data_IF_026317839303
#
_entry.id   IF_026317839303
#
_cell.length_a   1.000
_cell.length_b   1.000
_cell.length_c   1.000
_cell.angle_alpha   90.00
_cell.angle_beta   90.00
_cell.angle_gamma   90.00
#
_symmetry.space_group_name_H-M   'P 1'
#
loop_
_entity.id
_entity.type
_entity.pdbx_description
1 polymer ?
#
# COMPACT_ATOMS: atom_id res chain seq x y z
N UNK A 1 20.96 -7.22 4.95
CA UNK A 1 19.98 -6.79 3.18
C UNK A 1 20.18 -7.88 2.53
N UNK A 2 20.79 -8.55 1.66
CA UNK A 2 21.08 -9.52 0.36
C UNK A 2 19.82 -10.52 0.79
N UNK A 3 20.15 -10.92 1.99
CA UNK A 3 18.62 -12.05 2.75
C UNK A 3 17.32 -11.40 2.59
N UNK A 4 16.92 -9.92 3.05
CA UNK A 4 15.85 -9.64 2.91
C UNK A 4 15.36 -9.52 1.70
N UNK A 5 16.48 -8.68 0.76
CA UNK A 5 15.93 -8.79 -0.63
C UNK A 5 15.69 -10.17 -1.68
N UNK A 6 16.57 -11.11 -1.39
CA UNK A 6 16.41 -12.15 -1.75
C UNK A 6 14.93 -13.16 -1.10
N UNK A 7 14.66 -12.88 -0.18
CA UNK A 7 13.63 -12.98 0.44
C UNK A 7 11.95 -12.47 -0.63
N UNK A 8 12.29 -11.34 -0.42
CA UNK A 8 11.44 -10.23 -1.02
C UNK A 8 11.16 -10.58 -2.68
N UNK A 9 12.30 -10.65 -3.57
CA UNK A 9 12.30 -11.13 -4.48
C UNK A 9 12.05 -12.32 -4.87
N UNK A 10 12.07 -13.46 -4.30
CA UNK A 10 11.17 -14.97 -4.35
C UNK A 10 10.24 -14.72 -4.37
N UNK A 11 9.48 -14.01 -2.78
CA UNK A 11 7.90 -13.69 -2.80
C UNK A 11 7.33 -13.12 -3.95
N UNK A 12 8.04 -11.98 -4.36
CA UNK A 12 7.28 -11.21 -5.55
C UNK A 12 7.02 -11.92 -7.25
N UNK A 13 8.22 -13.14 -7.18
CA UNK A 13 8.50 -13.62 -8.49
C UNK A 13 7.12 -14.21 -8.72
N UNK A 14 6.64 -14.85 -7.71
CA UNK A 14 5.42 -15.29 -8.09
C UNK A 14 3.89 -14.74 -7.79
N UNK A 15 3.93 -13.11 -7.60
CA UNK A 15 2.48 -12.36 -7.83
C UNK A 15 2.72 -11.33 -9.16
N UNK A 16 3.47 -12.52 -9.96
CA UNK A 16 3.02 -12.55 -11.61
C UNK A 16 2.01 -13.11 -12.05
N UNK A 17 0.95 -12.77 -11.96
CA UNK A 17 -0.39 -13.48 -11.81
C UNK A 17 -0.78 -12.62 -12.78
N UNK A 18 -2.08 -13.45 -13.89
CA UNK A 18 -3.06 -12.90 -14.44
C UNK A 18 -4.52 -11.78 -13.57
N UNK A 19 -4.44 -10.90 -14.28
CA UNK A 19 -5.51 -9.99 -13.11
C UNK A 19 -6.88 -10.41 -13.69
N UNK A 20 -7.79 -11.13 -12.92
CA UNK A 20 -8.97 -11.26 -13.44
C UNK A 20 -10.01 -10.17 -12.51
N UNK A 21 -9.52 -8.87 -12.25
CA UNK A 21 -10.11 -7.84 -10.77
C UNK A 21 -11.31 -7.22 -12.14
N UNK A 22 -12.27 -6.95 -11.17
CA UNK A 22 -13.41 -6.11 -12.17
C UNK A 22 -12.97 -4.06 -11.69
N UNK A 23 -13.19 -4.12 -10.75
CA UNK A 23 -12.16 -2.93 -10.24
C UNK A 23 -11.39 -2.22 -10.55
N UNK A 24 -10.59 -2.59 -11.27
CA UNK A 24 -9.28 -2.19 -11.35
C UNK A 24 -9.46 -1.20 -13.01
N UNK A 25 -10.26 -1.79 -13.68
CA UNK A 25 -10.97 -1.14 -15.18
C UNK A 25 -11.29 0.19 -14.38
N UNK A 26 -12.07 0.54 -13.61
CA UNK A 26 -12.66 1.80 -12.52
C UNK A 26 -11.25 2.58 -12.26
N UNK A 27 -10.71 2.07 -11.86
CA UNK A 27 -9.27 2.69 -10.87
C UNK A 27 -8.66 3.59 -12.46
N UNK A 28 -8.49 2.85 -13.23
CA UNK A 28 -7.43 3.17 -14.26
C UNK A 28 -8.72 4.04 -15.26
N UNK A 29 -9.73 4.13 -15.80
CA UNK A 29 -10.39 4.99 -16.17
C UNK A 29 -10.46 6.48 -15.20
N UNK A 30 -11.02 6.69 -14.11
CA UNK A 30 -10.71 7.57 -13.22
C UNK A 30 -9.16 8.27 -13.57
N UNK A 31 -7.96 7.25 -13.28
CA UNK A 31 -7.05 7.65 -13.21
C UNK A 31 -6.28 8.20 -14.42
N UNK A 32 -7.21 7.78 -15.69
CA UNK A 32 -6.55 8.52 -17.08
C UNK A 32 -7.10 10.01 -17.00
N UNK A 33 -8.64 10.59 -16.57
CA UNK A 33 -8.93 11.40 -16.55
C UNK A 33 -8.25 12.55 -15.54
N UNK A 34 -8.00 11.75 -14.16
CA UNK A 34 -6.88 12.67 -13.15
C UNK A 34 -5.98 13.39 -14.04
N UNK A 35 -4.90 12.42 -14.75
CA UNK A 35 -3.79 12.44 -15.67
C UNK A 35 -3.88 13.35 -17.12
N UNK A 36 -4.97 13.42 -17.30
CA UNK A 36 -5.32 14.62 -18.32
C UNK A 36 -5.64 15.62 -18.48
N UNK A 37 -6.61 16.34 -16.79
CA UNK A 37 -7.23 16.84 -16.45
C UNK A 37 -6.43 18.04 -15.09
N UNK A 38 -5.62 16.71 -14.48
CA UNK A 38 -5.04 17.16 -13.31
C UNK A 38 -5.72 17.46 -12.21
N UNK A 39 -7.22 16.86 -12.40
CA UNK A 39 -7.99 17.58 -11.22
C UNK A 39 -8.56 16.35 -11.10
N UNK A 40 -9.40 15.94 -9.68
CA UNK A 40 -9.44 14.95 -9.20
C UNK A 40 -11.24 14.93 -9.36
N UNK A 41 -11.82 14.06 -10.08
CA UNK A 41 -13.04 14.29 -10.26
C UNK A 41 -14.29 14.85 -9.01
N UNK A 42 -15.13 15.66 -9.08
CA UNK A 42 -15.74 16.05 -8.36
C UNK A 42 -17.09 15.51 -8.21
N UNK A 43 -17.55 15.49 -9.60
CA UNK A 43 -18.91 14.75 -9.84
C UNK A 43 -18.90 13.63 -10.28
N UNK A 44 -19.91 12.52 -9.55
CA UNK A 44 -20.13 11.37 -10.68
C UNK A 44 -20.72 11.11 -11.97
N UNK A 45 -19.88 11.46 -12.51
CA UNK A 45 -20.37 10.85 -14.06
C UNK A 45 -20.22 9.02 -14.72
N UNK A 46 -20.05 8.39 -13.70
CA UNK A 46 -19.38 7.03 -13.74
C UNK A 46 -20.87 6.08 -13.46
N UNK A 47 -21.36 6.16 -12.49
CA UNK A 47 -22.49 5.58 -12.00
C UNK A 47 -23.32 6.23 -12.76
N UNK A 48 -24.65 5.20 -13.11
CA UNK A 48 -26.10 6.07 -13.55
C UNK A 48 -27.00 6.54 -12.41
N UNK A 49 -26.43 5.94 -11.06
CA UNK A 49 -26.92 6.61 -9.73
C UNK A 49 -26.54 7.40 -8.88
N UNK A 50 -25.44 8.14 -9.53
CA UNK A 50 -24.64 8.80 -9.12
C UNK A 50 -24.64 10.36 -10.33
N UNK A 51 -24.71 9.99 -10.93
CA UNK A 51 -24.61 10.90 -12.11
C UNK A 51 -24.99 12.54 -11.71
N UNK A 52 -24.36 13.34 -11.55
CA UNK A 52 -24.27 14.58 -11.35
C UNK A 52 -24.17 14.93 -9.53
N UNK A 53 -24.35 13.81 -9.00
CA UNK A 53 -23.75 14.26 -7.95
C UNK A 53 -22.37 14.38 -7.36
N UNK A 54 -22.22 14.69 -6.00
CA UNK A 54 -20.85 14.80 -5.33
C UNK A 54 -20.56 13.95 -5.32
N UNK A 55 -19.01 13.67 -6.15
CA UNK A 55 -18.04 12.41 -5.94
C UNK A 55 -16.66 12.66 -5.31
N UNK A 56 -16.70 11.92 -4.13
CA UNK A 56 -15.29 12.15 -3.23
C UNK A 56 -14.70 10.79 -3.68
N UNK A 57 -13.24 10.96 -4.32
CA UNK A 57 -12.31 9.77 -4.60
C UNK A 57 -11.56 9.57 -3.30
N UNK A 58 -11.50 8.78 -2.38
CA UNK A 58 -10.57 8.36 -1.54
C UNK A 58 -9.02 7.42 -2.00
N UNK A 59 -9.34 7.60 -3.39
CA UNK A 59 -8.55 6.49 -4.51
C UNK A 59 -7.76 7.28 -4.82
N UNK A 60 -8.07 8.50 -5.23
CA UNK A 60 -7.26 9.23 -6.53
C UNK A 60 -6.05 8.90 -6.98
N UNK A 61 -5.40 9.10 -5.51
CA UNK A 61 -3.43 9.03 -5.73
C UNK A 61 -3.13 7.90 -6.38
N UNK A 62 -3.70 6.85 -5.42
CA UNK A 62 -3.62 5.38 -6.13
C UNK A 62 -4.12 5.35 -7.68
N UNK A 63 -5.27 5.75 -8.04
CA UNK A 63 -5.60 5.73 -9.41
C UNK A 63 -4.87 6.68 -10.04
N UNK A 64 -4.21 7.72 -9.81
CA UNK A 64 -3.11 8.03 -10.76
C UNK A 64 -2.04 7.43 -11.13
N UNK A 65 -1.58 6.74 -10.07
CA UNK A 65 -0.28 6.27 -10.12
C UNK A 65 -0.24 4.64 -10.85
N UNK A 66 -1.99 3.88 -10.92
CA UNK A 66 -2.11 3.30 -11.90
C UNK A 66 -1.89 3.08 -13.01
N UNK A 67 -3.25 5.06 -13.16
CA UNK A 67 -3.11 5.15 -15.02
C UNK A 67 -1.41 5.47 -15.24
N UNK A 68 -0.75 6.04 -14.67
CA UNK A 68 0.44 6.67 -14.81
C UNK A 68 1.36 5.42 -15.38
N UNK A 69 1.34 4.13 -14.09
CA UNK A 69 2.08 2.88 -14.34
C UNK A 69 1.37 2.01 -15.90
N UNK A 70 0.11 2.26 -16.37
CA UNK A 70 -0.41 1.49 -16.99
C UNK A 70 0.50 2.57 -18.59
N UNK A 71 0.44 3.51 -18.28
CA UNK A 71 0.65 4.86 -19.41
C UNK A 71 2.15 4.12 -20.11
N UNK A 72 2.83 3.99 -19.04
CA UNK A 72 4.78 3.92 -19.05
C UNK A 72 4.59 2.47 -19.37
N UNK A 73 4.31 1.04 -19.04
CA UNK A 73 4.44 -0.59 -18.91
C UNK A 73 2.76 -1.12 -19.59
N UNK A 74 1.67 -0.55 -19.82
CA UNK A 74 0.66 -1.19 -20.20
C UNK A 74 0.02 -1.79 -18.78
N UNK A 75 -0.83 -2.84 -18.66
CA UNK A 75 -0.72 -4.07 -17.49
C UNK A 75 0.07 -4.29 -16.98
N UNK A 76 1.64 -4.59 -17.44
CA UNK A 76 2.66 -4.91 -17.18
C UNK A 76 3.18 -3.62 -16.20
N UNK A 77 3.16 -2.37 -16.62
CA UNK A 77 3.35 -1.38 -15.62
C UNK A 77 2.43 -1.54 -14.32
N UNK A 78 0.84 -1.87 -14.61
CA UNK A 78 0.20 -1.68 -13.09
C UNK A 78 0.33 -3.25 -12.26
N UNK A 79 0.69 -4.35 -12.79
CA UNK A 79 1.28 -5.34 -12.46
C UNK A 79 2.73 -5.28 -11.36
N UNK A 80 3.46 -4.30 -12.30
CA UNK A 80 5.05 -3.79 -11.80
C UNK A 80 4.50 -2.97 -10.19
N UNK A 81 3.37 -2.31 -10.48
CA UNK A 81 3.35 -1.12 -8.96
C UNK A 81 2.58 -1.69 -7.61
N UNK A 82 2.07 -3.13 -8.53
CA UNK A 82 1.14 -4.13 -7.47
C UNK A 82 1.99 -4.88 -6.92
N UNK A 83 3.20 -5.62 -7.18
CA UNK A 83 4.01 -6.35 -6.93
C UNK A 83 5.50 -5.20 -6.31
N UNK A 84 5.94 -3.94 -6.75
CA UNK A 84 6.04 -2.98 -5.43
C UNK A 84 5.66 -2.99 -4.45
N UNK A 85 4.26 -2.52 -4.04
CA UNK A 85 3.75 -2.56 -3.14
C UNK A 85 3.56 -3.45 -1.91
N UNK A 86 3.37 -5.17 -3.03
CA UNK A 86 3.73 -6.17 -1.67
C UNK A 86 5.28 -6.53 -1.41
N UNK A 87 6.17 -5.64 -2.39
CA UNK A 87 7.59 -5.78 -1.71
C UNK A 87 7.75 -4.82 -0.45
N UNK A 88 7.02 -4.08 -0.83
CA UNK A 88 7.57 -2.70 0.41
C UNK A 88 6.70 -3.70 1.64
N UNK A 89 5.44 -4.24 1.50
CA UNK A 89 4.75 -4.91 2.56
C UNK A 89 5.71 -5.89 3.21
N UNK A 90 6.26 -6.79 2.90
CA UNK A 90 7.06 -7.90 2.98
C UNK A 90 8.15 -7.38 3.41
N UNK A 91 8.72 -6.95 2.81
CA UNK A 91 9.93 -5.55 3.50
C UNK A 91 9.93 -5.45 4.63
N UNK A 92 8.87 -4.67 4.90
CA UNK A 92 8.45 -4.19 6.23
C UNK A 92 8.35 -5.34 7.63
N UNK A 93 7.39 -6.65 7.02
CA UNK A 93 6.95 -7.55 7.79
C UNK A 93 8.29 -8.47 8.26
N UNK A 94 9.09 -8.63 7.46
CA UNK A 94 10.24 -9.40 7.36
C UNK A 94 11.36 -8.82 8.66
N UNK A 95 11.01 -7.09 8.33
CA UNK A 95 12.28 -6.58 9.26
C UNK A 95 11.34 -6.82 10.82
N UNK A 96 9.84 -6.73 11.17
CA UNK A 96 9.38 -7.06 12.06
C UNK A 96 9.47 -8.45 12.86
N UNK A 97 9.47 -9.13 12.12
CA UNK A 97 9.78 -10.52 12.07
C UNK A 97 11.57 -10.94 12.42
N UNK A 98 12.41 -10.27 11.89
CA UNK A 98 13.66 -10.49 12.52
C UNK A 98 13.75 -9.74 13.72
N UNK A 99 13.11 -8.85 14.49
CA UNK A 99 13.30 -8.10 15.79
C UNK A 99 12.97 -9.78 16.95
N UNK A 100 12.44 -10.53 16.51
CA UNK A 100 12.01 -12.10 17.61
C UNK A 100 12.17 -13.63 16.97
N UNK A 101 12.59 -13.10 15.66
CA UNK A 101 12.97 -14.52 14.68
C UNK A 101 14.50 -14.40 14.11
N UNK A 102 14.92 -15.48 14.43
CA UNK A 102 16.33 -16.10 13.46
C UNK A 102 15.86 -15.95 11.85
N UNK A 103 16.55 -15.87 11.38
CA UNK A 103 17.50 -15.78 9.37
C UNK A 103 15.75 -16.43 8.80
N UNK A 104 15.86 -17.67 8.97
CA UNK A 104 15.02 -18.72 8.42
C UNK A 104 13.51 -18.77 8.85
N UNK A 105 13.56 -18.12 10.08
CA UNK A 105 11.62 -18.34 10.39
C UNK A 105 11.73 -16.99 10.48
N UNK A 106 11.63 -15.67 10.27
CA UNK A 106 11.40 -14.68 9.71
C UNK A 106 11.12 -14.84 7.90
N UNK A 107 12.43 -15.16 7.15
CA UNK A 107 11.91 -15.62 6.29
C UNK A 107 10.54 -16.43 5.62
N UNK A 108 10.27 -17.29 6.58
CA UNK A 108 8.92 -18.40 6.46
C UNK A 108 7.86 -17.80 6.76
N UNK A 109 8.01 -16.77 7.53
CA UNK A 109 6.54 -16.32 8.12
C UNK A 109 6.65 -15.44 7.04
N UNK A 110 7.28 -14.35 6.36
CA UNK A 110 6.72 -13.22 5.80
C UNK A 110 6.75 -14.25 3.88
N UNK A 111 6.88 -15.30 4.10
CA UNK A 111 5.66 -16.66 2.66
C UNK A 111 4.78 -16.35 3.21
N UNK A 112 4.05 -17.12 4.36
CA UNK A 112 2.83 -17.58 4.68
C UNK A 112 1.94 -16.64 3.84
N UNK A 113 1.59 -14.72 3.89
CA UNK A 113 0.38 -14.47 3.07
C UNK A 113 0.74 -14.47 2.36
N UNK A 114 1.63 -15.00 1.13
CA UNK A 114 1.53 -15.34 -0.25
C UNK A 114 0.90 -16.87 -0.50
N UNK A 115 0.81 -17.66 0.42
CA UNK A 115 -0.07 -18.73 -0.02
C UNK A 115 -1.26 -18.59 0.69
N UNK A 116 -1.74 -17.87 1.69
CA UNK A 116 -2.76 -17.60 1.91
C UNK A 116 -3.87 -16.44 1.30
N UNK A 117 -3.30 -16.07 0.39
CA UNK A 117 -3.80 -14.57 -0.15
C UNK A 117 -3.97 -14.48 -1.60
N UNK A 118 -3.67 -15.99 -2.16
CA UNK A 118 -3.76 -16.03 -3.93
C UNK A 118 -4.90 -15.44 -4.09
N UNK A 119 -5.76 -15.10 -3.91
CA UNK A 119 -7.37 -14.46 -4.19
C UNK A 119 -6.93 -13.24 -3.98
N UNK A 120 -6.27 -12.72 -3.82
CA UNK A 120 -5.73 -10.81 -3.40
C UNK A 120 -4.52 -10.41 -3.69
N UNK A 121 -3.93 -11.10 -4.41
CA UNK A 121 -2.96 -10.90 -5.19
C UNK A 121 -3.31 -10.28 -6.74
N UNK A 122 -4.54 -8.76 -6.53
CA UNK A 122 -5.11 -7.91 -7.50
C UNK A 122 -4.61 -6.49 -6.93
N UNK A 123 -4.18 -5.82 -8.54
CA UNK A 123 -3.89 -4.90 -7.97
C UNK A 123 -5.03 -3.73 -7.41
N UNK A 124 -5.03 -3.52 -6.23
CA UNK A 124 -6.10 -2.73 -5.78
C UNK A 124 -5.55 -2.01 -4.77
N UNK A 125 -6.41 -0.95 -3.92
CA UNK A 125 -5.71 0.63 -3.08
C UNK A 125 -5.55 -0.07 -1.91
N UNK A 126 -6.14 -1.06 -1.61
CA UNK A 126 -5.82 -1.66 0.06
C UNK A 126 -4.24 -1.82 -0.09
N UNK A 127 -3.58 -2.41 -0.73
CA UNK A 127 -2.06 -2.67 -0.84
C UNK A 127 -1.30 -1.60 -0.38
N UNK A 128 -1.81 -0.25 -0.83
CA UNK A 128 -1.07 0.77 0.08
C UNK A 128 -1.07 0.69 1.16
N UNK A 129 -2.51 0.37 1.71
CA UNK A 129 -2.63 -0.17 3.29
C UNK A 129 -2.04 -0.57 4.26
N UNK A 130 -1.48 -1.96 3.37
CA UNK A 130 -0.99 -3.07 4.11
C UNK A 130 0.83 -2.22 3.85
N UNK A 131 1.38 -2.00 2.80
CA UNK A 131 2.31 -1.49 2.66
C UNK A 131 2.84 0.09 3.97
N UNK A 132 2.00 1.22 3.94
CA UNK A 132 2.23 1.67 5.01
C UNK A 132 1.82 1.46 6.20
N UNK A 133 0.98 0.24 6.87
CA UNK A 133 0.71 0.70 7.99
C UNK A 133 1.83 -1.12 8.62
N UNK A 134 2.63 -1.54 7.47
CA UNK A 134 3.46 -2.43 7.87
C UNK A 134 5.06 -1.31 8.43
N UNK A 135 5.17 -0.40 7.39
CA UNK A 135 6.35 0.69 7.50
C UNK A 135 5.80 1.67 8.45
N UNK A 136 4.51 2.13 9.13
CA UNK A 136 4.57 2.21 10.90
C UNK A 136 4.70 1.65 11.61
N UNK A 137 4.78 0.63 11.64
CA UNK A 137 4.89 -0.44 12.89
C UNK A 137 6.60 -0.46 12.70
N UNK A 138 7.24 -0.66 11.69
CA UNK A 138 8.86 -0.71 11.65
C UNK A 138 9.56 0.19 12.31
N UNK A 139 9.06 2.00 12.41
CA UNK A 139 8.96 2.85 12.30
C UNK A 139 9.34 3.58 13.97
N UNK A 140 7.53 3.01 14.65
CA UNK A 140 7.42 3.08 15.63
C UNK A 140 7.72 2.73 16.56
N UNK A 141 8.72 1.07 16.46
CA UNK A 141 9.25 -0.09 16.93
C UNK A 141 10.83 0.70 17.14
N UNK A 142 11.39 1.95 16.84
CA UNK A 142 12.52 2.66 15.91
C UNK A 142 12.54 3.64 17.54
N UNK A 143 14.08 3.40 17.68
CA UNK A 143 14.10 5.43 18.92
C UNK A 143 13.94 6.40 18.52
N UNK A 144 13.76 6.33 17.35
CA UNK A 144 13.61 7.88 16.38
C UNK A 144 11.87 8.49 16.13
N UNK A 145 10.98 7.36 16.61
CA UNK A 145 9.87 7.56 16.44
C UNK A 145 9.04 8.83 16.88
N UNK A 146 9.36 9.51 17.84
CA UNK A 146 8.70 10.32 18.54
C UNK A 146 10.21 11.45 18.30
N UNK A 147 11.07 11.72 17.14
CA UNK A 147 12.16 12.90 16.91
C UNK A 147 11.19 13.69 16.30
N UNK A 148 11.15 14.66 15.38
CA UNK A 148 11.06 15.46 14.63
C UNK A 148 10.74 14.63 13.12
N UNK A 149 12.24 14.29 12.79
CA UNK A 149 12.45 13.49 11.48
C UNK A 149 11.72 12.14 11.52
N UNK A 150 11.18 11.58 12.71
CA UNK A 150 10.50 10.41 12.76
C UNK A 150 8.74 10.64 12.48
N UNK A 151 8.33 11.45 13.17
CA UNK A 151 7.33 12.54 12.84
C UNK A 151 6.83 12.98 11.77
N UNK A 152 7.87 13.58 11.21
CA UNK A 152 7.75 14.05 9.69
C UNK A 152 7.45 12.99 8.84
N UNK A 153 8.21 11.69 8.88
CA UNK A 153 8.10 10.58 7.59
C UNK A 153 7.16 9.99 8.00
N UNK A 154 5.59 9.61 8.89
CA UNK A 154 4.84 9.39 9.32
C UNK A 154 4.26 10.06 9.08
N UNK A 155 3.85 11.55 8.93
CA UNK A 155 2.78 12.83 8.81
C UNK A 155 3.27 12.04 7.03
N UNK A 156 4.03 12.61 6.21
CA UNK A 156 4.20 12.13 4.83
C UNK A 156 3.74 11.40 4.23
N UNK A 157 3.87 10.08 4.84
CA UNK A 157 3.50 8.89 4.25
C UNK A 157 1.75 8.63 4.55
N UNK A 158 1.28 9.08 5.61
CA UNK A 158 0.04 9.26 6.30
C UNK A 158 -0.71 10.34 5.43
N UNK A 159 -0.41 11.27 4.55
CA UNK A 159 -0.79 12.09 3.76
C UNK A 159 -0.93 11.53 2.14
N UNK A 160 -0.13 10.97 2.14
CA UNK A 160 -0.10 9.76 0.92
C UNK A 160 -1.42 8.89 0.80
N UNK A 161 -1.05 7.94 2.00
CA UNK A 161 -1.88 7.31 2.02
C UNK A 161 -3.50 7.55 2.33
N UNK A 162 -3.87 8.90 3.21
CA UNK A 162 -5.56 9.20 2.84
C UNK A 162 -5.51 9.54 2.04
N UNK A 163 -4.76 10.14 0.58
CA UNK A 163 -5.09 10.19 -0.69
C UNK A 163 -5.17 8.56 -1.18
N UNK A 164 -4.80 7.52 -1.25
CA UNK A 164 -4.80 6.33 -2.20
C UNK A 164 -5.91 5.34 -1.18
N UNK A 165 -6.09 4.88 -0.01
CA UNK A 165 -6.85 4.51 0.37
C UNK A 165 -7.98 4.75 1.81
N UNK A 166 -9.09 4.10 1.45
CA UNK A 166 -10.12 5.06 3.05
C UNK A 166 -9.74 4.12 4.51
N UNK A 167 -8.66 3.07 4.27
CA UNK A 167 -8.14 2.29 5.67
C UNK A 167 -7.30 3.64 5.79
N UNK A 168 -6.91 4.61 6.21
CA UNK A 168 -5.61 5.46 6.30
C UNK A 168 -6.08 5.80 8.13
N UNK A 169 -6.99 5.36 8.67
CA UNK A 169 -7.61 5.13 9.98
C UNK A 169 -6.67 4.93 10.71
N UNK A 170 -6.18 3.83 9.76
CA UNK A 170 -5.22 2.95 10.71
C UNK A 170 -3.61 3.56 10.84
N UNK A 171 -3.41 4.20 10.26
CA UNK A 171 -2.26 5.11 10.66
C UNK A 171 -2.15 5.72 12.19
N UNK A 172 -2.95 7.02 12.35
CA UNK A 172 -3.47 7.79 13.26
C UNK A 172 -3.87 6.14 14.78
N UNK A 173 -4.20 5.25 14.23
CA UNK A 173 -4.87 4.14 15.45
C UNK A 173 -3.63 3.46 15.82
N UNK A 174 -2.76 3.34 15.23
CA UNK A 174 -0.87 2.56 15.26
C UNK A 174 -0.17 3.34 16.58
N UNK A 175 -0.46 5.11 15.82
CA UNK A 175 0.20 5.97 16.64
C UNK A 175 0.06 5.77 17.68
N UNK A 176 -1.44 6.27 18.24
CA UNK A 176 -2.24 6.45 19.40
C UNK A 176 -1.80 4.75 20.03
N UNK A 177 -2.19 3.57 19.77
CA UNK A 177 -1.63 2.30 20.32
C UNK A 177 -0.11 2.23 20.88
N UNK A 178 0.77 2.83 20.19
CA UNK A 178 2.28 2.89 20.40
C UNK A 178 2.36 3.65 21.63
N UNK A 179 1.91 5.24 21.21
CA UNK A 179 2.03 6.11 22.55
C UNK A 179 1.78 5.26 23.98
N UNK A 180 0.90 5.08 23.51
CA UNK A 180 -0.58 4.51 24.91
C UNK A 180 0.83 3.27 25.81
N UNK A 181 0.87 2.20 24.68
CA UNK A 181 2.17 0.99 25.38
C UNK A 181 2.83 2.31 25.96
N UNK A 182 3.93 3.30 25.31
CA UNK A 182 5.05 3.68 26.08
C UNK A 182 4.82 4.53 27.40
N UNK A 183 3.49 4.80 28.03
CA UNK A 183 3.04 5.18 28.89
C UNK A 183 2.83 4.23 30.07
N UNK A 184 2.45 3.44 29.66
CA UNK A 184 2.39 1.74 30.39
C UNK A 184 3.16 1.22 30.81
N UNK A 185 4.55 1.46 30.53
CA UNK A 185 6.07 1.23 30.93
C UNK A 185 6.57 1.55 32.13
#
# INVERSE_FOLDING_TARGET
>A
MLLVAATVLVATSFLDVEIYDLDIWWHLAIGREILAHLEVPRLDHWTVLGAGRAYHDSHWLFQAAAALAERVGGMAGVQALMVGLWALTLAAAYRIARRRLPVEGAALLTLAPLAAGLERILPRPELVTFAALAWFLVWLGGSDSWRPAGLARLALVQVAWTNAHGLFVLGPFAVGCHAAAEVWR
#
